data_IF_338070110702
#
_entry.id   IF_338070110702
#
_cell.length_a   1.000
_cell.length_b   1.000
_cell.length_c   1.000
_cell.angle_alpha   90.00
_cell.angle_beta   90.00
_cell.angle_gamma   90.00
#
_symmetry.space_group_name_H-M   'P 1'
#
loop_
_entity.id
_entity.type
_entity.pdbx_description
1 polymer ?
#
# COMPACT_ATOMS: atom_id res chain seq x y z
N UNK A 1 58.16 -4.92 4.83
CA UNK A 1 57.44 -5.41 3.96
C UNK A 1 56.68 -4.39 3.82
N UNK A 2 57.10 -3.70 2.48
CA UNK A 2 56.13 -2.83 1.54
C UNK A 2 55.63 -3.01 0.32
N UNK A 3 54.59 -3.38 0.37
CA UNK A 3 54.27 -3.63 -1.10
C UNK A 3 52.64 -2.25 -1.41
N UNK A 4 53.23 -2.10 -2.76
CA UNK A 4 52.58 -0.53 -3.29
C UNK A 4 50.88 -0.85 -3.44
N UNK A 5 50.20 0.12 -2.94
CA UNK A 5 48.59 0.03 -2.89
C UNK A 5 48.12 1.16 -3.86
N UNK A 6 47.29 0.12 -4.80
CA UNK A 6 46.33 1.34 -5.84
C UNK A 6 45.26 1.56 -5.51
N UNK A 7 44.69 2.68 -5.80
CA UNK A 7 43.34 3.64 -5.12
C UNK A 7 42.67 2.63 -6.64
N UNK A 8 41.57 1.80 -6.65
CA UNK A 8 40.61 1.43 -8.18
C UNK A 8 39.66 2.05 -8.54
N UNK A 9 38.94 2.89 -7.11
CA UNK A 9 37.84 3.49 -7.35
C UNK A 9 37.91 4.95 -6.40
N UNK A 10 37.33 5.94 -6.92
CA UNK A 10 36.88 6.87 -5.96
C UNK A 10 35.58 7.30 -6.68
N UNK A 11 34.63 7.13 -5.21
CA UNK A 11 32.96 7.60 -5.19
C UNK A 11 32.96 8.89 -4.31
N UNK A 12 32.48 9.95 -5.21
CA UNK A 12 32.15 10.78 -4.62
C UNK A 12 30.51 11.27 -4.64
N UNK A 13 30.27 11.60 -4.22
CA UNK A 13 28.42 12.12 -3.48
C UNK A 13 28.88 13.35 -3.12
N UNK A 14 27.90 14.71 -3.80
CA UNK A 14 27.79 15.62 -3.23
C UNK A 14 25.74 16.05 -3.46
N UNK A 15 25.41 16.59 -2.34
CA UNK A 15 24.37 16.87 -2.04
C UNK A 15 24.31 18.33 -2.02
N UNK A 16 23.13 19.24 -2.27
CA UNK A 16 22.95 20.21 -1.82
C UNK A 16 21.08 20.27 -1.07
N UNK A 17 20.72 21.38 -0.18
CA UNK A 17 19.66 21.65 -0.05
C UNK A 17 18.49 21.60 -0.80
N UNK A 18 17.46 20.29 -1.13
CA UNK A 18 16.29 20.85 -2.08
C UNK A 18 15.50 21.62 -1.17
N UNK A 19 14.06 21.91 -2.04
CA UNK A 19 12.49 22.17 -1.09
C UNK A 19 12.39 21.01 -1.02
N UNK A 20 12.17 21.02 0.19
CA UNK A 20 11.24 20.00 0.84
C UNK A 20 9.65 19.69 0.18
N UNK A 21 9.54 18.80 -0.02
CA UNK A 21 8.06 18.33 -0.60
C UNK A 21 7.23 18.22 0.83
N UNK A 22 6.26 19.23 0.33
CA UNK A 22 5.42 18.93 1.94
C UNK A 22 5.01 17.45 2.17
N UNK A 23 4.95 16.91 3.32
CA UNK A 23 3.96 15.88 3.49
C UNK A 23 2.56 16.00 3.57
N UNK A 24 2.04 15.03 2.87
CA UNK A 24 0.41 15.22 3.18
C UNK A 24 -0.42 15.51 4.19
N UNK A 25 -1.09 16.24 4.36
CA UNK A 25 -2.03 16.29 5.37
C UNK A 25 -2.83 15.18 5.64
N UNK A 26 -3.32 14.71 6.84
CA UNK A 26 -4.32 13.83 6.93
C UNK A 26 -5.12 14.36 6.60
N UNK A 27 -5.93 13.54 6.23
CA UNK A 27 -7.13 13.23 5.22
C UNK A 27 -8.31 13.27 6.56
N UNK A 28 -9.98 13.33 6.04
CA UNK A 28 -10.78 13.42 7.00
C UNK A 28 -10.87 12.00 7.19
N UNK A 29 -11.39 11.42 8.14
CA UNK A 29 -11.89 10.41 8.91
C UNK A 29 -12.81 9.77 7.96
N UNK A 30 -12.62 8.72 7.55
CA UNK A 30 -14.28 8.11 6.32
C UNK A 30 -14.08 6.87 7.44
N UNK A 31 -15.71 6.56 7.22
CA UNK A 31 -16.22 5.32 8.08
C UNK A 31 -17.34 4.92 6.78
N UNK A 32 -17.33 4.68 5.53
CA UNK A 32 -17.74 3.96 4.36
C UNK A 32 -18.16 2.83 4.25
N UNK A 33 -18.76 2.49 2.81
CA UNK A 33 -19.50 1.32 2.74
C UNK A 33 -18.98 0.61 1.21
N UNK A 34 -18.83 -0.43 1.41
CA UNK A 34 -18.47 -1.10 -0.59
C UNK A 34 -19.87 -0.52 -1.28
N UNK A 35 -18.47 0.06 -2.30
CA UNK A 35 -19.97 0.80 -3.53
C UNK A 35 -21.19 -0.64 -3.99
N UNK A 36 -20.34 -1.60 -4.28
CA UNK A 36 -21.53 -3.07 -4.48
C UNK A 36 -20.38 -4.26 -4.23
N UNK A 37 -20.98 -5.06 -4.73
CA UNK A 37 -20.55 -6.87 -4.26
C UNK A 37 -20.34 -7.19 -5.83
N UNK A 38 -19.53 -8.20 -5.89
CA UNK A 38 -19.20 -8.62 -7.89
C UNK A 38 -19.05 -10.19 -7.21
N UNK A 39 -18.81 -10.61 -8.33
CA UNK A 39 -18.40 -12.20 -8.12
C UNK A 39 -17.55 -12.18 -9.23
N UNK A 40 -16.03 -11.99 -8.98
CA UNK A 40 -14.87 -12.29 -9.78
C UNK A 40 -14.61 -13.93 -10.28
N UNK A 41 -14.39 -13.91 -11.82
CA UNK A 41 -14.12 -14.97 -12.09
C UNK A 41 -13.29 -15.93 -11.44
N UNK A 42 -13.83 -17.04 -11.00
CA UNK A 42 -12.62 -18.53 -10.41
C UNK A 42 -13.26 -18.34 -9.03
N UNK A 43 -13.62 -17.43 -8.30
CA UNK A 43 -14.34 -17.13 -6.96
C UNK A 43 -15.69 -17.69 -6.89
N UNK A 44 -15.81 -18.42 -5.81
CA UNK A 44 -17.55 -19.58 -5.89
C UNK A 44 -18.03 -17.81 -4.59
N UNK A 45 -17.57 -16.94 -3.78
CA UNK A 45 -18.40 -16.23 -3.16
C UNK A 45 -18.31 -14.71 -4.04
N UNK A 46 -19.05 -13.47 -3.68
CA UNK A 46 -19.22 -12.51 -3.80
C UNK A 46 -18.25 -11.75 -2.88
N UNK A 47 -17.41 -10.51 -3.46
CA UNK A 47 -16.32 -10.04 -2.42
C UNK A 47 -17.22 -8.26 -3.08
N UNK A 48 -16.69 -7.51 -1.17
CA UNK A 48 -16.98 -6.26 -1.98
C UNK A 48 -15.34 -4.85 -2.73
N UNK A 49 -16.39 -4.59 -3.54
CA UNK A 49 -15.45 -3.63 -4.45
C UNK A 49 -15.93 -1.82 -3.42
N UNK A 50 -14.76 -1.49 -3.18
CA UNK A 50 -14.50 -0.07 -2.45
C UNK A 50 -14.08 1.12 -3.82
N UNK A 51 -14.56 2.09 -3.19
CA UNK A 51 -14.04 2.75 -3.73
C UNK A 51 -12.53 3.67 -2.70
N UNK A 52 -11.05 4.15 -2.98
CA UNK A 52 -10.56 4.45 -1.98
C UNK A 52 -10.89 5.42 -1.75
N UNK A 53 -11.72 6.52 -1.62
CA UNK A 53 -12.39 7.66 -0.59
C UNK A 53 -13.10 6.78 -0.12
N UNK A 54 -14.13 5.87 -0.34
CA UNK A 54 -15.07 4.77 1.03
C UNK A 54 -14.26 4.41 1.95
N UNK A 55 -13.28 3.79 1.77
CA UNK A 55 -12.72 3.24 2.70
C UNK A 55 -12.45 3.55 3.96
N UNK A 56 -12.74 3.01 5.37
CA UNK A 56 -12.50 3.18 6.45
C UNK A 56 -11.39 3.50 6.72
N UNK A 57 -10.90 4.57 7.42
CA UNK A 57 -9.60 5.40 7.88
C UNK A 57 -9.03 4.54 9.09
N UNK A 58 -7.60 3.62 9.21
CA UNK A 58 -7.21 3.56 10.60
C UNK A 58 -8.03 2.11 10.63
N UNK A 59 -8.67 1.55 9.99
CA UNK A 59 -9.26 0.36 10.70
C UNK A 59 -9.34 -0.66 8.92
N UNK A 60 -8.94 -2.09 9.73
CA UNK A 60 -7.79 -2.79 8.78
C UNK A 60 -9.39 -3.49 8.38
N UNK A 61 -8.96 -4.03 6.95
CA UNK A 61 -10.03 -4.91 6.02
C UNK A 61 -9.17 -5.87 5.52
N UNK A 62 -9.80 -6.90 6.02
CA UNK A 62 -9.25 -8.34 5.47
C UNK A 62 -9.99 -8.68 4.18
N UNK A 63 -9.02 -9.33 3.05
CA UNK A 63 -9.29 -9.86 1.98
C UNK A 63 -10.59 -11.17 1.93
N UNK A 64 -11.04 -11.60 0.83
CA UNK A 64 -10.71 -11.12 -0.18
C UNK A 64 -11.66 -9.45 -0.59
N UNK A 65 -11.43 -8.66 -1.19
CA UNK A 65 -11.83 -7.64 -1.40
C UNK A 65 -10.96 -6.72 -3.03
N UNK A 66 -11.82 -6.21 -3.65
CA UNK A 66 -11.31 -5.06 -4.79
C UNK A 66 -11.50 -3.78 -4.37
N UNK A 67 -10.41 -2.79 -4.51
CA UNK A 67 -10.58 -1.42 -4.61
C UNK A 67 -10.45 -0.79 -6.35
N UNK A 68 -11.68 -0.10 -6.53
CA UNK A 68 -11.31 0.46 -7.99
C UNK A 68 -11.78 2.03 -7.63
N UNK A 69 -10.75 2.73 -8.76
CA UNK A 69 -10.76 4.24 -8.74
C UNK A 69 -10.14 4.32 -10.04
N UNK A 70 -10.57 5.49 -10.11
CA UNK A 70 -10.20 6.41 -11.66
C UNK A 70 -8.75 6.31 -12.55
N UNK A 71 -8.06 5.67 -11.65
CA UNK A 71 -6.49 5.55 -12.18
C UNK A 71 -6.31 4.40 -11.67
N UNK A 72 -6.97 3.76 -10.92
CA UNK A 72 -6.24 2.08 -10.38
C UNK A 72 -7.06 1.09 -9.99
N UNK A 73 -6.61 -0.19 -9.75
CA UNK A 73 -7.75 -0.84 -9.39
C UNK A 73 -6.56 -1.91 -8.53
N UNK A 74 -6.90 -2.33 -7.53
CA UNK A 74 -6.16 -3.01 -6.40
C UNK A 74 -7.06 -4.40 -5.88
N UNK A 75 -6.48 -5.22 -6.09
CA UNK A 75 -7.35 -7.20 -5.97
C UNK A 75 -6.36 -7.24 -4.27
N UNK A 76 -7.38 -7.01 -3.14
CA UNK A 76 -6.09 -7.60 -2.06
C UNK A 76 -7.03 -8.88 -1.98
N UNK A 77 -5.99 -10.18 -1.97
CA UNK A 77 -6.14 -11.57 -2.02
C UNK A 77 -6.75 -11.57 -0.56
N UNK A 78 -7.38 -13.24 -0.39
CA UNK A 78 -7.18 -13.92 0.90
C UNK A 78 -5.71 -14.15 1.43
N UNK A 79 -6.12 -14.04 2.94
CA UNK A 79 -4.45 -13.53 3.54
C UNK A 79 -3.67 -13.00 3.50
N UNK A 80 -4.13 -11.52 2.85
CA UNK A 80 -3.83 -9.92 2.82
C UNK A 80 -5.10 -9.00 3.62
N UNK A 81 -4.45 -8.11 4.11
CA UNK A 81 -5.11 -6.98 4.96
C UNK A 81 -4.64 -6.07 4.52
N UNK A 82 -5.50 -4.90 4.22
CA UNK A 82 -5.55 -3.81 3.95
C UNK A 82 -5.92 -2.72 4.79
N UNK A 83 -5.04 -1.96 5.11
CA UNK A 83 -5.61 -0.35 5.83
C UNK A 83 -5.20 1.23 5.13
N UNK A 84 -6.13 1.88 5.14
CA UNK A 84 -6.10 3.23 4.68
C UNK A 84 -5.56 3.93 6.01
N UNK A 85 -4.31 4.56 5.71
CA UNK A 85 -3.98 5.54 6.74
C UNK A 85 -4.56 6.90 6.21
N UNK A 86 -4.40 8.20 7.41
CA UNK A 86 -5.05 9.10 8.01
C UNK A 86 -4.68 10.06 6.32
N UNK A 87 -3.58 9.87 5.85
CA UNK A 87 -3.06 10.32 4.36
C UNK A 87 -3.19 9.80 3.60
N UNK A 88 -3.98 8.59 3.31
CA UNK A 88 -4.79 8.43 2.04
C UNK A 88 -3.92 7.27 1.46
N UNK A 89 -3.03 6.85 1.90
CA UNK A 89 -1.95 5.78 1.68
C UNK A 89 -2.69 4.23 1.77
N UNK A 90 -2.75 3.73 1.04
CA UNK A 90 -2.57 1.93 1.20
C UNK A 90 -1.73 1.37 1.70
N UNK A 91 -1.87 1.07 2.83
CA UNK A 91 -0.84 -0.16 3.47
C UNK A 91 -1.67 -1.54 3.05
N UNK A 92 -0.62 -2.40 2.95
CA UNK A 92 -1.15 -3.49 2.41
C UNK A 92 -0.15 -4.61 3.18
N UNK A 93 -0.63 -5.16 4.13
CA UNK A 93 0.30 -6.41 4.85
C UNK A 93 -0.37 -7.81 4.41
N UNK A 94 0.37 -9.00 4.45
CA UNK A 94 0.43 -10.58 4.85
C UNK A 94 0.05 -10.64 5.90
N UNK A 95 -1.53 -11.68 6.46
CA UNK A 95 -1.62 -11.72 7.25
C UNK A 95 -1.20 -13.35 7.73
N UNK A 96 -0.10 -13.21 8.83
CA UNK A 96 0.37 -15.06 8.67
C UNK A 96 0.24 -15.80 8.40
N UNK A 97 0.13 -16.96 7.68
CA UNK A 97 -0.26 -18.40 7.20
C UNK A 97 -0.72 -18.64 9.17
N UNK A 98 -1.99 -19.37 8.93
CA UNK A 98 -1.98 -20.41 10.55
C UNK A 98 -0.39 -21.35 9.90
N UNK A 99 0.09 -21.55 11.31
CA UNK A 99 0.61 -22.50 11.64
C UNK A 99 0.33 -23.73 11.83
N UNK A 100 -0.49 -24.20 10.58
CA UNK A 100 -0.47 -26.09 10.58
C UNK A 100 0.53 -26.85 11.51
#
# INVERSE_FOLDING_TARGET
MDAPVELVNLRLALAAPGSELPRPAAERVVDGRPMEQVLPAGLEAPVPVWRTTDLPTGRPLDGPLLVADAVATVWVEPGWRLLRLDEGTLLMEQTKKPQS
#
